data_IF_753094064674
#
_entry.id   IF_753094064674
#
_cell.length_a   1.000
_cell.length_b   1.000
_cell.length_c   1.000
_cell.angle_alpha   90.00
_cell.angle_beta   90.00
_cell.angle_gamma   90.00
#
_symmetry.space_group_name_H-M   'P 1'
#
loop_
_entity.id
_entity.type
_entity.pdbx_description
1 polymer ?
#
# COMPACT_ATOMS: atom_id res chain seq x y z
N UNK A 1 1.52 7.33 -26.49
CA UNK A 1 1.36 5.52 -27.51
C UNK A 1 0.52 5.13 -25.93
N UNK A 2 0.80 4.71 -24.97
CA UNK A 2 -0.07 3.64 -24.51
C UNK A 2 -1.64 4.17 -24.09
N UNK A 3 -2.05 5.47 -23.81
CA UNK A 3 -3.29 6.09 -23.58
C UNK A 3 -4.11 5.55 -25.38
N UNK A 4 -2.87 6.01 -26.22
CA UNK A 4 -3.64 5.85 -27.60
C UNK A 4 -4.17 4.57 -27.77
N UNK A 5 -3.40 2.99 -27.54
CA UNK A 5 -3.67 2.04 -27.63
C UNK A 5 -4.49 1.33 -26.93
N UNK A 6 -4.55 2.07 -25.21
CA UNK A 6 -5.63 1.11 -24.61
C UNK A 6 -6.06 2.12 -23.79
N UNK A 7 -7.36 2.53 -24.15
CA UNK A 7 -8.36 3.17 -24.31
C UNK A 7 -8.87 3.24 -22.34
N UNK A 8 -8.83 4.40 -21.29
CA UNK A 8 -9.33 4.53 -20.06
C UNK A 8 -7.89 4.79 -19.69
N UNK A 9 -6.59 4.10 -20.06
CA UNK A 9 -5.10 3.91 -19.89
C UNK A 9 -5.06 5.57 -18.78
N UNK A 10 -4.42 5.50 -17.68
CA UNK A 10 -4.25 7.31 -16.85
C UNK A 10 -2.58 7.15 -16.70
N UNK A 11 -2.20 7.93 -17.55
CA UNK A 11 -0.18 8.39 -17.30
C UNK A 11 -0.38 9.83 -16.54
N UNK A 12 0.92 9.58 -15.98
CA UNK A 12 1.48 11.09 -15.36
C UNK A 12 3.08 11.28 -15.66
N UNK A 13 3.45 12.35 -16.38
CA UNK A 13 4.67 12.71 -15.75
C UNK A 13 4.61 13.86 -14.79
N UNK A 14 5.79 14.09 -13.83
CA UNK A 14 6.34 14.95 -13.46
C UNK A 14 7.60 15.40 -13.46
N UNK A 15 7.96 16.66 -14.07
CA UNK A 15 9.33 17.09 -13.93
C UNK A 15 9.85 17.88 -13.06
N UNK A 16 10.67 18.04 -12.94
CA UNK A 16 11.80 18.99 -11.71
C UNK A 16 11.34 20.63 -12.51
N UNK A 17 12.32 21.50 -11.94
CA UNK A 17 12.21 22.96 -12.29
C UNK A 17 12.88 23.21 -13.75
N UNK A 18 14.33 21.83 -13.85
CA UNK A 18 14.98 21.91 -15.17
C UNK A 18 14.34 20.88 -15.71
N UNK A 19 13.00 20.53 -15.95
CA UNK A 19 12.28 19.61 -16.69
C UNK A 19 13.36 18.12 -16.91
N UNK A 20 13.56 17.95 -15.65
CA UNK A 20 14.17 16.48 -15.53
C UNK A 20 13.20 16.02 -14.81
N UNK A 21 13.07 14.44 -15.32
CA UNK A 21 12.11 13.42 -15.16
C UNK A 21 12.28 13.32 -12.84
N UNK A 22 10.85 13.54 -12.52
CA UNK A 22 10.89 13.42 -11.15
C UNK A 22 10.32 12.34 -10.80
N UNK A 23 8.31 11.87 -11.56
CA UNK A 23 7.57 11.13 -10.99
C UNK A 23 6.81 10.83 -12.01
N UNK A 24 6.53 9.16 -12.16
CA UNK A 24 6.06 9.14 -13.30
C UNK A 24 4.92 7.82 -12.45
N UNK A 25 3.43 8.03 -13.06
CA UNK A 25 2.23 7.09 -13.05
C UNK A 25 2.07 6.41 -13.77
N UNK A 26 0.87 5.47 -14.16
CA UNK A 26 0.61 4.57 -14.95
C UNK A 26 -0.59 3.74 -14.36
N UNK A 27 -1.68 3.78 -15.02
CA UNK A 27 -2.82 3.04 -14.14
C UNK A 27 -3.64 2.88 -15.85
N UNK A 28 -3.64 1.22 -16.23
CA UNK A 28 -3.92 0.70 -17.27
C UNK A 28 -6.03 0.88 -17.82
N UNK A 29 -6.47 1.01 -18.30
CA UNK A 29 -7.91 1.21 -18.42
C UNK A 29 -8.57 0.53 -18.41
N UNK A 30 -8.14 -0.61 -18.66
CA UNK A 30 -8.79 -2.36 -17.73
C UNK A 30 -8.51 -2.48 -16.50
N UNK A 31 -7.65 -1.83 -16.17
CA UNK A 31 -7.15 -2.33 -14.57
C UNK A 31 -8.40 -1.32 -14.39
N UNK A 32 -8.25 0.13 -14.00
CA UNK A 32 -9.15 1.11 -13.51
C UNK A 32 -10.57 0.39 -13.89
N UNK A 33 -11.19 0.00 -14.56
CA UNK A 33 -12.31 -0.15 -14.95
C UNK A 33 -12.86 -1.46 -14.04
N UNK A 34 -11.94 -2.60 -13.86
CA UNK A 34 -11.94 -3.74 -13.44
C UNK A 34 -12.20 -3.79 -12.15
N UNK A 35 -11.16 -2.59 -11.53
CA UNK A 35 -11.05 -2.08 -10.44
C UNK A 35 -12.56 -1.33 -9.54
N UNK A 36 -13.14 -0.51 -10.71
CA UNK A 36 -14.15 0.28 -10.17
C UNK A 36 -15.62 -0.91 -10.28
N UNK A 37 -15.58 -2.11 -10.98
CA UNK A 37 -16.68 -2.35 -11.12
C UNK A 37 -16.71 -4.24 -10.63
N UNK A 38 -16.13 -4.67 -10.25
CA UNK A 38 -16.09 -5.99 -9.93
C UNK A 38 -14.79 -6.44 -8.85
N UNK A 39 -13.97 -5.33 -8.61
CA UNK A 39 -12.80 -6.07 -7.61
C UNK A 39 -13.18 -5.26 -6.37
N UNK A 40 -12.89 -6.05 -5.24
CA UNK A 40 -13.49 -5.41 -3.76
C UNK A 40 -12.74 -4.40 -3.47
N UNK A 41 -12.70 -3.33 -2.97
CA UNK A 41 -12.34 -1.82 -2.75
C UNK A 41 -11.61 -2.10 -1.34
N UNK A 42 -10.40 -2.75 -1.69
CA UNK A 42 -9.38 -3.11 -0.94
C UNK A 42 -7.82 -2.80 -1.76
N UNK A 43 -7.02 -2.19 -1.33
CA UNK A 43 -6.35 -1.57 -2.14
C UNK A 43 -4.88 -2.01 -1.42
N UNK A 44 -3.44 -2.54 -1.69
CA UNK A 44 -2.41 -2.96 -1.03
C UNK A 44 -1.51 -2.14 -2.06
N UNK A 45 -0.39 -1.18 -1.22
CA UNK A 45 0.37 -0.25 -1.59
C UNK A 45 1.75 -0.50 -1.06
N UNK A 46 2.55 -0.69 -1.49
CA UNK A 46 3.84 -0.85 -1.52
C UNK A 46 4.90 -0.20 -2.48
N UNK A 47 6.38 -0.20 -1.92
CA UNK A 47 7.12 0.15 -2.46
C UNK A 47 8.59 -0.90 -2.72
N UNK A 48 9.30 -0.57 -4.25
CA UNK A 48 10.83 -1.44 -4.07
C UNK A 48 11.58 -0.21 -4.45
N UNK A 49 12.98 -0.95 -4.14
CA UNK A 49 13.91 -0.16 -4.86
C UNK A 49 14.36 -0.99 -5.71
N UNK A 50 14.45 0.38 -6.88
CA UNK A 50 15.11 0.02 -8.41
C UNK A 50 16.53 -0.30 -8.32
N UNK A 51 16.82 -1.46 -8.94
CA UNK A 51 18.49 -1.92 -8.69
C UNK A 51 18.94 -1.65 -10.45
N UNK A 52 18.80 -0.19 -10.56
CA UNK A 52 19.12 0.15 -12.00
C UNK A 52 20.26 1.38 -11.40
N UNK A 53 21.32 1.90 -12.77
CA UNK A 53 21.84 2.84 -12.40
C UNK A 53 21.87 4.24 -12.18
N UNK A 54 20.62 4.73 -12.38
CA UNK A 54 20.03 5.63 -12.07
C UNK A 54 19.25 5.56 -10.92
N UNK A 55 19.23 4.69 -10.07
CA UNK A 55 18.63 4.06 -8.56
C UNK A 55 16.57 4.50 -9.19
N UNK A 56 16.32 4.95 -7.95
CA UNK A 56 14.75 4.74 -7.78
C UNK A 56 14.27 4.27 -7.02
N UNK A 57 12.43 4.37 -6.99
CA UNK A 57 11.81 3.51 -6.23
C UNK A 57 10.50 3.19 -7.51
N UNK A 58 9.80 2.31 -6.68
CA UNK A 58 8.91 1.74 -7.78
C UNK A 58 7.77 1.59 -6.79
N UNK A 59 6.84 1.98 -6.55
CA UNK A 59 5.54 2.62 -5.88
C UNK A 59 4.38 1.39 -6.76
N UNK A 60 3.93 0.92 -5.89
CA UNK A 60 2.61 -0.24 -6.78
C UNK A 60 1.81 -0.08 -5.71
N UNK A 61 0.12 -0.05 -6.42
CA UNK A 61 -0.72 -0.36 -6.02
C UNK A 61 -1.62 -1.55 -6.51
N UNK A 62 -1.60 -2.94 -5.62
CA UNK A 62 -2.33 -4.23 -6.36
C UNK A 62 -3.47 -4.09 -5.60
N UNK A 63 -4.59 -5.04 -6.09
CA UNK A 63 -5.86 -5.34 -5.15
C UNK A 63 -5.99 -7.02 -5.39
N UNK A 64 -6.58 -7.26 -4.65
CA UNK A 64 -7.20 -8.92 -4.65
C UNK A 64 -8.25 -9.21 -5.71
N UNK A 65 -8.06 -10.27 -7.20
CA UNK A 65 -9.65 -10.36 -7.60
C UNK A 65 -10.37 -11.86 -6.55
N UNK A 66 -11.44 -11.70 -7.17
CA UNK A 66 -12.58 -12.67 -7.06
C UNK A 66 -12.06 -14.35 -7.32
N UNK A 67 -10.79 -15.04 -7.63
CA UNK A 67 -10.24 -15.49 -7.07
C UNK A 67 -8.93 -15.45 -5.99
N UNK A 68 -8.78 -14.60 -5.61
CA UNK A 68 -7.90 -14.21 -4.78
C UNK A 68 -6.55 -14.12 -5.58
N UNK A 69 -5.84 -13.88 -6.76
CA UNK A 69 -5.43 -13.43 -7.59
C UNK A 69 -4.97 -12.02 -7.39
N UNK A 70 -3.24 -11.81 -7.51
CA UNK A 70 -2.67 -10.31 -7.39
C UNK A 70 -3.33 -9.70 -8.68
N UNK A 71 -3.86 -8.81 -8.59
CA UNK A 71 -4.50 -7.65 -9.63
C UNK A 71 -4.21 -6.50 -9.33
N UNK A 72 -3.26 -5.94 -10.79
CA UNK A 72 -2.52 -4.66 -10.73
C UNK A 72 -3.56 -3.68 -11.02
N UNK A 73 -3.47 -2.75 -10.06
CA UNK A 73 -4.22 -1.65 -10.16
C UNK A 73 -3.60 -0.49 -10.69
N UNK A 74 -2.26 0.49 -10.19
CA UNK A 74 -1.35 1.50 -10.69
C UNK A 74 -0.03 1.09 -10.43
N UNK A 75 0.90 2.05 -10.98
CA UNK A 75 2.55 1.74 -11.12
C UNK A 75 2.94 3.44 -10.74
N UNK A 76 3.33 3.56 -9.59
CA UNK A 76 4.16 4.71 -9.71
C UNK A 76 6.11 4.88 -9.88
N UNK A 77 6.40 5.76 -10.29
CA UNK A 77 7.89 5.65 -10.71
C UNK A 77 8.54 7.00 -9.50
N UNK A 78 9.41 6.69 -9.25
CA UNK A 78 9.99 7.84 -7.97
C UNK A 78 11.03 8.18 -7.77
N UNK A 79 12.22 9.11 -7.88
CA UNK A 79 13.46 9.44 -7.79
C UNK A 79 13.63 8.88 -6.04
N UNK A 80 12.64 8.75 -5.20
CA UNK A 80 13.00 8.24 -3.68
C UNK A 80 11.33 7.62 -2.82
N UNK A 81 11.34 6.99 -2.05
CA UNK A 81 10.78 6.78 -1.23
C UNK A 81 10.61 7.57 0.06
N UNK A 82 9.92 8.78 -0.36
CA UNK A 82 9.64 10.26 0.69
C UNK A 82 8.18 10.23 0.92
N UNK A 83 7.57 11.17 1.85
CA UNK A 83 6.37 11.55 1.92
C UNK A 83 5.85 12.70 0.57
N UNK A 84 7.17 13.23 -0.30
CA UNK A 84 6.35 13.92 -1.22
C UNK A 84 6.29 12.66 -2.30
N UNK A 85 6.90 12.07 -2.91
CA UNK A 85 6.50 10.99 -3.92
C UNK A 85 4.94 10.16 -3.45
N UNK A 86 4.75 9.82 -1.94
CA UNK A 86 3.94 9.03 -2.10
C UNK A 86 3.08 10.12 -1.57
N UNK A 87 2.82 11.10 -1.58
CA UNK A 87 1.52 11.88 -1.79
C UNK A 87 1.36 12.33 -2.85
N UNK A 88 2.55 12.51 -3.99
CA UNK A 88 1.81 12.68 -5.50
C UNK A 88 1.41 11.21 -6.39
N UNK A 89 1.77 10.34 -6.06
CA UNK A 89 1.58 8.52 -6.50
C UNK A 89 -0.30 8.53 -5.73
N UNK A 90 -0.24 8.38 -4.24
CA UNK A 90 -1.76 8.58 -3.91
C UNK A 90 -2.65 9.63 -4.55
N UNK A 91 -2.28 10.70 -4.56
CA UNK A 91 -3.16 11.50 -5.71
C UNK A 91 -3.31 11.25 -6.54
N UNK A 92 -2.53 10.65 -7.57
CA UNK A 92 -2.86 9.85 -9.16
C UNK A 92 -3.51 8.76 -8.79
N UNK A 93 -3.30 8.14 -7.72
CA UNK A 93 -4.12 6.73 -7.73
C UNK A 93 -5.52 7.05 -7.39
N UNK A 94 -5.61 8.44 -6.17
CA UNK A 94 -6.87 8.83 -5.93
C UNK A 94 -7.57 9.01 -7.11
N UNK A 95 -7.33 9.51 -8.45
CA UNK A 95 -7.97 10.21 -9.62
C UNK A 95 -8.01 9.42 -10.35
N UNK A 96 -7.88 7.73 -10.26
CA UNK A 96 -8.99 7.10 -10.79
C UNK A 96 -9.34 6.02 -10.43
N UNK A 97 -10.01 6.25 -9.07
CA UNK A 97 -11.27 5.83 -8.14
C UNK A 97 -11.98 6.25 -8.52
N UNK A 98 -13.23 5.71 -8.54
CA UNK A 98 -14.74 6.02 -8.07
C UNK A 98 -15.70 6.33 -7.45
N UNK A 99 -14.87 5.90 -6.29
CA UNK A 99 -15.36 6.26 -4.76
C UNK A 99 -14.56 6.10 -3.69
N UNK A 100 -13.57 6.50 -3.56
CA UNK A 100 -12.51 6.55 -3.00
C UNK A 100 -12.50 6.45 -1.09
N UNK A 101 -13.64 7.12 -0.81
CA UNK A 101 -14.84 6.59 0.40
C UNK A 101 -14.48 5.48 0.96
N UNK A 102 -15.12 5.02 -0.25
CA UNK A 102 -15.58 2.60 0.06
C UNK A 102 -14.06 2.29 0.12
N UNK A 103 -13.01 2.82 0.06
CA UNK A 103 -11.62 2.05 -0.29
C UNK A 103 -10.89 1.72 1.16
N UNK A 104 -10.39 0.39 1.42
CA UNK A 104 -9.63 0.27 2.30
C UNK A 104 -8.26 -0.13 1.76
N UNK A 105 -7.47 1.06 2.39
CA UNK A 105 -5.82 0.51 1.74
C UNK A 105 -4.63 -0.03 2.66
N UNK A 106 -4.52 -1.20 2.42
CA UNK A 106 -3.09 -1.50 3.29
C UNK A 106 -2.10 -1.16 2.96
N UNK A 107 -0.81 -0.88 3.80
CA UNK A 107 0.25 -0.84 3.50
C UNK A 107 1.22 -0.78 4.50
N UNK A 108 2.79 -0.98 3.83
CA UNK A 108 3.64 -0.68 5.51
C UNK A 108 3.44 0.58 5.94
N UNK A 109 4.28 0.55 7.72
CA UNK A 109 4.46 1.35 8.03
C UNK A 109 5.16 2.68 8.00
N UNK A 110 5.86 3.12 6.74
CA UNK A 110 6.27 4.14 6.48
C UNK A 110 5.72 5.22 6.26
N UNK A 111 6.43 6.59 7.32
CA UNK A 111 5.59 7.36 7.67
C UNK A 111 5.59 8.72 6.52
N UNK A 112 5.92 8.64 5.29
CA UNK A 112 5.33 8.92 3.98
C UNK A 112 4.31 8.92 3.65
N UNK A 113 3.74 7.25 3.50
CA UNK A 113 2.58 6.48 3.26
C UNK A 113 2.15 7.41 4.51
N UNK A 114 1.83 6.97 5.49
CA UNK A 114 1.08 7.82 6.27
C UNK A 114 0.45 9.50 6.36
N UNK A 115 1.55 10.28 5.82
CA UNK A 115 1.62 11.55 5.48
C UNK A 115 0.59 11.74 4.54
N UNK A 116 0.78 10.92 3.43
CA UNK A 116 0.13 10.95 2.43
C UNK A 116 -1.39 9.99 2.11
N UNK A 117 -1.83 9.15 3.06
CA UNK A 117 -3.31 8.89 3.24
C UNK A 117 -3.39 10.06 3.92
N UNK A 118 -3.16 10.82 5.03
CA UNK A 118 -4.04 12.13 5.83
C UNK A 118 -4.35 13.15 4.75
N UNK A 119 -3.23 13.20 4.04
CA UNK A 119 -3.55 14.55 3.28
C UNK A 119 -4.37 14.11 1.43
N UNK A 120 -4.93 12.50 1.62
CA UNK A 120 -5.59 12.54 -0.31
C UNK A 120 -6.10 11.33 0.37
N UNK A 121 -5.95 10.40 1.59
CA UNK A 121 -7.73 9.99 1.28
C UNK A 121 -7.68 9.93 3.23
N UNK A 122 -8.48 11.08 3.22
CA UNK A 122 -9.02 11.22 5.04
C UNK A 122 -10.26 11.01 5.53
N UNK A 123 -11.27 10.15 4.84
CA UNK A 123 -11.73 9.68 4.64
C UNK A 123 -11.77 7.79 4.54
N UNK A 124 -11.07 7.18 4.05
CA UNK A 124 -10.45 6.16 3.44
C UNK A 124 -10.38 5.15 4.55
N UNK A 125 -10.55 3.89 5.16
CA UNK A 125 -9.70 3.29 6.14
C UNK A 125 -8.53 3.18 5.44
N UNK A 126 -7.28 3.05 6.54
CA UNK A 126 -5.75 2.83 6.49
C UNK A 126 -5.88 1.37 7.03
N UNK A 127 -5.25 0.67 7.34
CA UNK A 127 -4.61 -0.58 7.66
C UNK A 127 -3.29 -0.99 7.54
N UNK A 128 -2.62 -1.16 8.68
CA UNK A 128 -0.96 -1.96 8.44
C UNK A 128 -0.62 -2.95 7.64
N UNK A 129 0.08 -3.14 7.08
CA UNK A 129 0.11 -4.60 6.10
C UNK A 129 0.87 -5.80 7.82
N UNK A 130 -0.25 -6.28 7.68
CA UNK A 130 0.24 -7.43 8.95
C UNK A 130 1.08 -8.35 8.68
N UNK A 131 1.85 -8.87 7.40
CA UNK A 131 3.12 -9.36 7.13
C UNK A 131 4.75 -8.32 7.73
N UNK A 132 4.03 -7.13 7.10
CA UNK A 132 5.58 -5.95 7.20
C UNK A 132 5.33 -5.41 9.24
N UNK A 133 4.24 -5.60 9.49
CA UNK A 133 4.03 -5.42 10.78
C UNK A 133 4.89 -6.55 11.83
N UNK A 134 4.45 -7.63 11.23
CA UNK A 134 5.18 -9.29 11.99
C UNK A 134 7.04 -9.09 11.60
N UNK A 135 7.57 -8.79 10.40
CA UNK A 135 8.23 -8.59 10.08
C UNK A 135 9.62 -6.98 10.70
N UNK A 136 8.55 -6.30 11.24
CA UNK A 136 9.03 -5.20 12.12
C UNK A 136 8.77 -5.47 13.62
N UNK A 137 8.09 -6.51 14.20
CA UNK A 137 8.05 -7.13 15.11
C UNK A 137 9.21 -8.40 15.42
N UNK A 138 10.06 -8.82 14.30
CA UNK A 138 10.95 -9.84 14.40
C UNK A 138 12.39 -9.39 14.53
N UNK A 139 12.24 -8.03 14.32
CA UNK A 139 13.59 -7.17 14.76
C UNK A 139 13.37 -6.86 16.00
N UNK A 140 13.04 -6.28 16.43
CA UNK A 140 12.49 -5.48 17.68
C UNK A 140 12.53 -6.27 19.05
N UNK A 141 12.00 -7.61 18.78
CA UNK A 141 12.06 -9.03 19.95
C UNK A 141 13.13 -9.53 20.31
N UNK A 142 13.18 -10.16 21.30
CA UNK A 142 14.00 -10.91 21.73
C UNK A 142 13.60 -12.47 21.48
N UNK A 143 12.31 -12.82 21.65
CA UNK A 143 11.74 -14.04 21.54
C UNK A 143 10.65 -14.40 20.24
N UNK A 144 11.54 -13.82 19.12
CA UNK A 144 10.84 -13.76 17.76
C UNK A 144 10.16 -14.94 17.73
N UNK A 145 10.57 -15.91 17.69
CA UNK A 145 9.05 -17.20 17.52
C UNK A 145 7.78 -17.03 18.30
N UNK A 146 8.01 -17.08 19.65
CA UNK A 146 6.72 -16.86 20.67
C UNK A 146 6.15 -15.11 19.93
N UNK A 147 6.69 -14.54 20.29
CA UNK A 147 6.00 -13.49 19.62
C UNK A 147 4.75 -13.50 18.70
N UNK A 148 5.72 -13.61 17.24
CA UNK A 148 5.13 -13.74 15.89
C UNK A 148 4.14 -14.94 15.67
N UNK A 149 3.85 -15.79 16.54
CA UNK A 149 3.02 -16.64 16.49
C UNK A 149 1.64 -16.25 17.12
N UNK A 150 2.09 -15.49 18.25
CA UNK A 150 0.53 -15.13 19.11
C UNK A 150 0.32 -13.12 18.35
N UNK A 151 1.68 -13.34 17.70
CA UNK A 151 1.16 -11.60 17.15
C UNK A 151 -0.13 -12.11 15.69
N UNK A 152 -0.10 -13.25 15.07
CA UNK A 152 -0.50 -13.90 14.14
C UNK A 152 -2.17 -14.16 14.71
N UNK A 153 -2.53 -15.25 15.74
CA UNK A 153 -3.12 -15.31 16.59
C UNK A 153 -4.35 -14.23 16.58
N UNK A 154 -3.56 -13.03 17.37
CA UNK A 154 -3.92 -11.97 17.58
C UNK A 154 -5.03 -11.31 16.24
N UNK A 155 -3.98 -11.03 14.92
CA UNK A 155 -4.50 -10.15 13.69
C UNK A 155 -5.66 -11.05 13.51
N UNK A 156 -5.78 -12.32 12.92
CA UNK A 156 -6.68 -13.47 12.89
C UNK A 156 -7.75 -13.66 14.02
N UNK A 157 -7.49 -12.86 15.18
CA UNK A 157 -8.72 -13.46 15.76
C UNK A 157 -10.52 -12.79 15.27
N UNK A 158 -11.43 -13.26 15.30
CA UNK A 158 -12.53 -13.08 14.66
C UNK A 158 -13.67 -12.32 15.88
N UNK A 159 -12.94 -12.33 16.56
CA UNK A 159 -14.13 -11.75 18.13
C UNK A 159 -12.65 -10.97 18.85
N UNK A 160 -13.54 -10.12 19.45
CA UNK A 160 -12.62 -8.82 20.20
C UNK A 160 -12.00 -9.63 21.53
N UNK A 161 -13.14 -10.60 22.32
CA UNK A 161 -12.04 -11.33 23.30
C UNK A 161 -11.70 -12.44 23.04
N UNK A 162 -11.51 -13.00 21.99
CA UNK A 162 -10.16 -13.47 22.10
C UNK A 162 -9.26 -13.06 21.39
N UNK A 163 -9.26 -11.58 20.88
CA UNK A 163 -8.41 -10.96 20.31
C UNK A 163 -7.71 -10.65 21.62
N UNK A 164 -7.95 -9.96 22.87
CA UNK A 164 -7.78 -9.54 24.29
C UNK A 164 -7.47 -10.35 24.37
N UNK A 165 -7.67 -11.46 24.87
CA UNK A 165 -7.30 -12.58 25.57
C UNK A 165 -5.31 -13.12 24.78
N UNK A 166 -5.75 -13.25 23.55
CA UNK A 166 -4.37 -13.38 23.17
C UNK A 166 -3.05 -12.01 23.00
N UNK A 167 -3.82 -10.90 23.16
CA UNK A 167 -3.22 -10.07 23.52
C UNK A 167 -2.39 -9.81 24.61
N UNK A 168 -3.03 -10.48 25.92
CA UNK A 168 -2.66 -10.57 27.07
C UNK A 168 -1.76 -11.29 27.12
N UNK A 169 -1.36 -12.48 26.50
CA UNK A 169 -0.19 -13.90 26.08
C UNK A 169 1.10 -13.07 25.85
N UNK A 170 0.57 -11.94 24.74
CA UNK A 170 1.45 -11.03 24.15
C UNK A 170 2.63 -10.74 24.79
N UNK A 171 1.65 -9.82 25.71
CA UNK A 171 2.33 -8.98 27.23
C UNK A 171 3.08 -9.31 27.84
N UNK A 172 2.36 -10.89 28.19
CA UNK A 172 3.04 -11.82 29.42
C UNK A 172 4.61 -12.35 28.95
N UNK A 173 4.76 -12.64 27.72
CA UNK A 173 6.14 -13.57 26.78
C UNK A 173 6.81 -12.44 26.70
N UNK A 174 6.33 -10.74 26.55
CA UNK A 174 7.40 -9.46 26.12
C UNK A 174 6.89 -8.53 26.82
N UNK A 175 6.55 -8.28 28.39
CA UNK A 175 6.60 -7.17 28.86
C UNK A 175 7.26 -5.71 28.36
N UNK A 176 6.34 -4.70 27.93
CA UNK A 176 7.40 -3.65 27.58
C UNK A 176 8.44 -2.58 28.17
#
# INVERSE_FOLDING_TARGET
MLEKCNPGTKTKIATDRQNRFKYGFMALGPCIEGFNTVIRPVIAVDATHLKSKTKGVLLVAVCKDGNEMIYPLAFGFANSECSKSWTWFLKQLHDVILHPELVLIVSDRHTGISNGMRAIFPNSAHVLCAYHLANNLKQHCRKRGDVIYHYYRAAYAYRVEKFDRVMAELKSIHPS
#
